data_IF_374378619990
#
_entry.id   IF_374378619990
#
_cell.length_a   1.000
_cell.length_b   1.000
_cell.length_c   1.000
_cell.angle_alpha   90.00
_cell.angle_beta   90.00
_cell.angle_gamma   90.00
#
_symmetry.space_group_name_H-M   'P 1'
#
loop_
_entity.id
_entity.type
_entity.pdbx_description
1 polymer ?
#
# COMPACT_ATOMS: atom_id res chain seq x y z
N UNK A 1 -5.14 -5.80 8.23
CA UNK A 1 -6.65 -5.87 9.05
C UNK A 1 -6.91 -4.25 8.07
N UNK A 2 -8.38 -4.37 8.45
CA UNK A 2 -8.86 -2.99 7.73
C UNK A 2 -10.48 -2.39 8.81
N UNK A 3 -10.83 -1.44 8.36
CA UNK A 3 -12.00 -0.96 8.97
C UNK A 3 -12.82 0.01 7.82
N UNK A 4 -14.03 0.18 8.11
CA UNK A 4 -14.61 1.32 7.26
C UNK A 4 -15.32 1.83 8.99
N UNK A 5 -14.86 3.21 8.58
CA UNK A 5 -15.69 3.97 9.75
C UNK A 5 -16.88 5.07 9.07
N UNK A 6 -17.88 5.37 9.94
CA UNK A 6 -18.90 5.83 9.50
C UNK A 6 -19.09 6.77 10.50
N UNK A 7 -18.71 8.28 9.99
CA UNK A 7 -19.14 9.23 11.24
C UNK A 7 -20.18 10.28 11.00
N UNK A 8 -20.98 10.87 11.75
CA UNK A 8 -21.86 11.56 11.28
C UNK A 8 -22.07 12.54 9.83
N UNK A 9 -20.56 13.01 9.99
CA UNK A 9 -20.22 13.60 7.93
C UNK A 9 -19.29 13.36 7.42
N UNK A 10 -19.01 12.03 7.50
CA UNK A 10 -18.38 11.52 6.34
C UNK A 10 -17.90 9.90 6.47
N UNK A 11 -17.47 8.95 5.74
CA UNK A 11 -17.14 7.67 5.59
C UNK A 11 -15.66 7.65 5.38
N UNK A 12 -14.84 7.02 6.53
CA UNK A 12 -13.55 6.43 5.91
C UNK A 12 -13.47 4.85 5.48
N UNK A 13 -12.15 4.62 4.69
CA UNK A 13 -12.00 3.29 4.96
C UNK A 13 -10.31 3.55 5.27
N UNK A 14 -9.95 2.42 6.23
CA UNK A 14 -8.72 2.35 7.00
C UNK A 14 -8.22 1.03 6.40
N UNK A 15 -6.94 0.91 5.41
CA UNK A 15 -6.63 -0.53 5.41
C UNK A 15 -5.34 -0.68 5.35
N UNK A 16 -4.34 -1.11 6.13
CA UNK A 16 -3.02 -1.85 6.21
C UNK A 16 -2.65 -3.13 6.80
N UNK A 17 -2.01 -3.31 6.72
CA UNK A 17 -0.60 -4.82 7.09
C UNK A 17 -1.91 -6.05 5.95
N UNK A 18 -2.07 -5.51 4.49
CA UNK A 18 -3.16 -6.69 3.81
C UNK A 18 -2.24 -6.15 2.38
N UNK A 19 -2.37 -7.68 1.56
CA UNK A 19 -2.14 -7.95 0.41
C UNK A 19 -2.88 -7.81 -0.54
N UNK A 20 -4.31 -7.87 -0.60
CA UNK A 20 -5.02 -7.55 -1.40
C UNK A 20 -6.84 -6.74 -0.51
N UNK A 21 -7.66 -6.03 -1.42
CA UNK A 21 -8.53 -5.49 -1.12
C UNK A 21 -10.08 -6.21 -1.98
N UNK A 22 -9.29 -7.43 -2.42
CA UNK A 22 -10.65 -8.21 -3.40
C UNK A 22 -11.69 -8.62 -2.64
N UNK A 23 -12.89 -8.42 -3.17
CA UNK A 23 -14.24 -8.46 -2.33
C UNK A 23 -14.70 -7.35 -1.44
N UNK A 24 -13.71 -6.09 -1.30
CA UNK A 24 -13.85 -5.18 -0.54
C UNK A 24 -14.16 -4.36 -1.28
N UNK A 25 -15.78 -3.49 -0.97
CA UNK A 25 -15.83 -2.04 -1.77
C UNK A 25 -16.39 -1.16 -0.85
N UNK A 26 -15.57 0.24 -1.24
CA UNK A 26 -15.86 1.38 -0.18
C UNK A 26 -16.46 2.36 -1.32
N UNK A 27 -17.29 2.45 -1.95
CA UNK A 27 -17.74 3.46 -2.59
C UNK A 27 -18.48 4.70 -2.40
N UNK A 28 -17.69 5.52 -3.09
CA UNK A 28 -17.65 7.29 -2.61
C UNK A 28 -17.47 7.52 -1.19
N UNK A 29 -16.68 7.32 -0.29
CA UNK A 29 -16.22 7.56 0.47
C UNK A 29 -15.56 8.94 0.73
N UNK A 30 -15.32 9.71 1.34
CA UNK A 30 -14.78 10.84 1.96
C UNK A 30 -13.27 10.46 1.65
N UNK A 31 -12.77 9.78 2.59
CA UNK A 31 -10.94 9.49 2.71
C UNK A 31 -10.78 7.90 2.59
N UNK A 32 -9.75 8.13 1.67
CA UNK A 32 -9.16 6.44 1.89
C UNK A 32 -7.91 6.89 2.49
N UNK A 33 -7.19 5.76 3.31
CA UNK A 33 -6.37 5.46 3.84
C UNK A 33 -5.70 3.94 3.70
N UNK A 34 -5.01 3.54 2.58
CA UNK A 34 -5.22 2.64 1.74
C UNK A 34 -2.98 2.33 1.83
N UNK A 35 -2.94 1.03 2.36
CA UNK A 35 -1.75 0.53 2.35
C UNK A 35 -1.60 0.57 0.37
N UNK A 36 -0.12 1.13 0.59
CA UNK A 36 0.89 1.22 -1.26
C UNK A 36 2.24 0.85 -0.82
N UNK A 37 2.72 0.03 -0.12
CA UNK A 37 3.76 -0.71 0.32
C UNK A 37 4.91 -0.06 -0.34
N UNK A 38 4.77 -0.89 -1.48
CA UNK A 38 6.05 -0.58 -2.74
C UNK A 38 5.35 -0.58 -3.95
N UNK A 39 6.32 -0.25 -4.50
CA UNK A 39 6.38 -0.20 -6.28
C UNK A 39 7.17 -1.69 -6.66
N UNK A 40 6.24 -1.75 -8.01
CA UNK A 40 6.95 -3.20 -8.66
C UNK A 40 8.10 -3.38 -9.28
N UNK A 41 8.51 -1.79 -9.79
CA UNK A 41 9.96 -1.83 -10.22
C UNK A 41 10.55 -1.61 -9.50
N UNK A 42 10.74 -0.87 -8.01
CA UNK A 42 11.99 -1.01 -7.59
C UNK A 42 11.79 -2.01 -6.52
N UNK A 43 10.79 -2.67 -6.30
CA UNK A 43 11.19 -3.62 -5.40
C UNK A 43 11.99 -4.87 -6.14
N UNK A 44 11.85 -4.75 -7.39
CA UNK A 44 12.52 -5.83 -8.17
C UNK A 44 13.81 -5.53 -8.65
N UNK A 45 14.09 -4.64 -8.46
CA UNK A 45 15.51 -3.94 -8.67
C UNK A 45 16.36 -4.10 -7.32
N UNK A 46 15.44 -3.82 -5.94
CA UNK A 46 16.46 -3.95 -4.88
C UNK A 46 16.29 -5.44 -4.53
N UNK A 47 15.74 -6.27 -4.80
CA UNK A 47 15.57 -8.05 -5.13
C UNK A 47 16.58 -8.45 -5.83
N UNK A 48 16.97 -7.71 -7.10
CA UNK A 48 18.29 -8.32 -8.11
C UNK A 48 19.50 -7.81 -7.43
N UNK A 49 19.12 -6.48 -7.06
CA UNK A 49 20.53 -5.87 -5.73
C UNK A 49 20.93 -7.16 -4.99
N UNK A 50 20.13 -7.15 -3.96
CA UNK A 50 20.69 -8.22 -2.88
C UNK A 50 21.18 -9.60 -3.09
N UNK A 51 20.24 -10.37 -4.06
CA UNK A 51 20.65 -11.36 -5.11
C UNK A 51 21.85 -11.54 -5.61
N UNK A 52 22.09 -10.42 -5.94
CA UNK A 52 23.67 -10.05 -6.80
C UNK A 52 24.70 -10.12 -5.66
N UNK A 53 24.73 -9.78 -4.38
CA UNK A 53 25.04 -9.01 -3.25
C UNK A 53 25.65 -10.71 -2.77
N UNK A 54 24.51 -11.48 -2.78
CA UNK A 54 24.21 -12.70 -1.74
C UNK A 54 23.82 -12.17 -0.49
N UNK A 55 22.61 -11.24 -0.74
CA UNK A 55 22.09 -10.97 0.82
C UNK A 55 20.45 -11.66 0.26
N UNK A 56 20.06 -11.38 2.23
CA UNK A 56 18.94 -12.15 1.63
C UNK A 56 17.64 -11.26 1.35
N UNK A 57 16.72 -11.08 0.13
CA UNK A 57 16.01 -10.50 -0.05
C UNK A 57 14.70 -10.47 0.47
N UNK A 58 14.59 -9.63 1.33
CA UNK A 58 13.33 -9.25 2.19
C UNK A 58 12.11 -8.98 1.62
N UNK A 59 12.32 -8.22 0.39
CA UNK A 59 11.38 -7.72 -0.37
C UNK A 59 10.49 -8.87 -0.91
N UNK A 60 11.32 -10.24 -1.08
CA UNK A 60 10.24 -11.29 -1.09
C UNK A 60 8.74 -11.69 -0.65
N UNK A 61 9.17 -11.33 0.97
CA UNK A 61 8.28 -11.60 1.86
C UNK A 61 7.25 -9.95 1.83
N UNK A 62 7.44 -9.00 1.21
CA UNK A 62 6.78 -7.93 1.30
C UNK A 62 5.96 -8.11 -0.05
N UNK A 63 6.47 -8.30 -0.95
CA UNK A 63 5.75 -8.59 -2.36
C UNK A 63 4.61 -9.90 -2.15
N UNK A 64 4.60 -10.91 -0.91
CA UNK A 64 3.63 -11.87 -0.45
C UNK A 64 2.54 -11.16 0.48
N UNK A 65 3.19 -10.29 1.47
CA UNK A 65 2.23 -9.62 2.14
C UNK A 65 1.75 -8.66 2.21
N UNK A 66 1.93 -7.64 1.46
CA UNK A 66 1.70 -6.24 1.45
C UNK A 66 1.28 -5.93 -0.09
N UNK A 67 0.36 -4.76 0.56
CA UNK A 67 -0.53 -4.56 -0.66
C UNK A 67 0.76 -3.37 -1.82
N UNK A 68 0.69 -3.70 -3.02
CA UNK A 68 1.66 -2.77 -4.11
C UNK A 68 0.70 -1.71 -4.07
N UNK A 69 1.58 -0.30 -4.50
CA UNK A 69 0.83 0.50 -4.71
C UNK A 69 -0.20 1.16 -6.28
N UNK A 70 0.34 0.26 -7.15
CA UNK A 70 -0.38 0.03 -7.97
C UNK A 70 -1.60 -0.63 -8.14
N UNK A 71 -1.73 -1.63 -7.17
CA UNK A 71 -3.31 -2.24 -6.58
C UNK A 71 -4.27 -1.79 -5.68
N UNK A 72 -3.33 -0.68 -5.15
CA UNK A 72 -4.19 0.58 -4.43
C UNK A 72 -4.44 0.89 -5.45
N UNK A 73 -4.08 2.02 -6.09
CA UNK A 73 -4.24 3.01 -7.04
C UNK A 73 -5.61 2.53 -7.74
N UNK A 74 -5.59 1.30 -8.48
CA UNK A 74 -6.68 0.42 -9.10
C UNK A 74 -8.26 0.41 -8.25
N UNK A 75 -7.54 0.10 -6.92
CA UNK A 75 -8.84 -0.24 -6.29
C UNK A 75 -9.30 1.08 -5.34
N UNK A 76 -8.51 1.89 -5.83
CA UNK A 76 -8.91 3.54 -5.16
C UNK A 76 -9.72 3.86 -6.49
N UNK A 77 -8.83 4.18 -7.66
CA UNK A 77 -9.71 4.69 -8.41
C UNK A 77 -11.32 4.16 -8.87
N UNK A 78 -11.42 2.44 -8.56
CA UNK A 78 -12.98 1.99 -9.07
C UNK A 78 -13.84 2.67 -7.93
N UNK A 79 -13.24 3.28 -6.60
CA UNK A 79 -14.27 2.85 -4.97
C UNK A 79 -14.79 4.74 -5.40
N UNK A 80 -13.22 5.78 -5.61
CA UNK A 80 -13.38 7.01 -4.92
C UNK A 80 -14.31 7.92 -5.74
N UNK A 81 -15.02 8.71 -4.84
CA UNK A 81 -15.75 9.39 -5.88
C UNK A 81 -15.25 10.88 -6.13
N UNK A 82 -16.02 12.11 -6.75
CA UNK A 82 -15.49 12.78 -7.65
C UNK A 82 -14.35 13.98 -6.25
N UNK A 83 -14.99 13.93 -5.16
CA UNK A 83 -14.77 14.99 -3.98
C UNK A 83 -13.91 13.90 -2.77
N UNK A 84 -13.75 12.32 -3.47
CA UNK A 84 -12.76 12.10 -2.34
C UNK A 84 -11.56 12.16 -2.72
N UNK A 85 -10.86 11.99 -1.08
CA UNK A 85 -10.02 11.99 -1.18
C UNK A 85 -8.35 10.51 -0.88
N UNK A 86 -7.50 10.27 -0.89
CA UNK A 86 -6.76 9.05 -0.39
C UNK A 86 -5.28 9.48 -0.02
N UNK A 87 -4.37 9.11 1.07
CA UNK A 87 -3.57 8.77 1.65
C UNK A 87 -3.13 7.53 1.90
N UNK A 88 -2.01 7.35 0.64
CA UNK A 88 -0.92 6.38 1.02
C UNK A 88 -0.58 5.93 2.30
N UNK A 89 -0.67 4.41 2.65
CA UNK A 89 -0.36 4.22 4.39
C UNK A 89 0.59 2.99 4.14
N UNK A 90 1.35 3.02 5.15
CA UNK A 90 2.36 2.08 5.31
C UNK A 90 3.91 1.42 4.60
N UNK A 91 3.75 2.68 3.81
CA UNK A 91 4.87 2.68 2.68
C UNK A 91 6.44 2.39 3.31
N UNK A 92 6.81 0.90 2.31
CA UNK A 92 8.16 0.83 2.63
C UNK A 92 9.26 2.39 2.24
N UNK A 93 9.74 2.27 3.39
CA UNK A 93 10.94 3.63 3.11
C UNK A 93 12.38 2.78 3.77
N UNK A 94 13.28 2.98 2.77
CA UNK A 94 14.84 3.03 3.31
C UNK A 94 15.44 3.63 4.45
N UNK A 95 15.60 3.32 5.44
CA UNK A 95 16.51 3.99 6.47
C UNK A 95 17.82 4.14 5.54
N UNK A 96 18.00 5.10 5.12
CA UNK A 96 19.30 6.00 4.65
C UNK A 96 20.38 5.47 5.39
N UNK A 97 20.96 4.80 5.21
CA UNK A 97 22.66 4.53 5.64
C UNK A 97 23.21 5.34 6.31
N UNK A 98 23.17 5.71 7.44
CA UNK A 98 24.03 7.02 8.06
C UNK A 98 25.86 6.41 7.62
N UNK A 99 26.15 6.80 6.33
CA UNK A 99 27.48 6.53 6.81
C UNK A 99 28.38 7.19 7.84
N UNK A 100 28.81 6.71 8.84
CA UNK A 100 29.77 6.59 9.50
C UNK A 100 30.95 6.78 9.27
#
# INVERSE_FOLDING_TARGET
MGYKVHLPHGKIIYATDTVTLAGIEAKHYDLYLVEANYEDADIRERMREKEATGEYAYERDAMVNHLSKARCDAWIYQNIGRNGEYIYMHQHREQERSET
#
